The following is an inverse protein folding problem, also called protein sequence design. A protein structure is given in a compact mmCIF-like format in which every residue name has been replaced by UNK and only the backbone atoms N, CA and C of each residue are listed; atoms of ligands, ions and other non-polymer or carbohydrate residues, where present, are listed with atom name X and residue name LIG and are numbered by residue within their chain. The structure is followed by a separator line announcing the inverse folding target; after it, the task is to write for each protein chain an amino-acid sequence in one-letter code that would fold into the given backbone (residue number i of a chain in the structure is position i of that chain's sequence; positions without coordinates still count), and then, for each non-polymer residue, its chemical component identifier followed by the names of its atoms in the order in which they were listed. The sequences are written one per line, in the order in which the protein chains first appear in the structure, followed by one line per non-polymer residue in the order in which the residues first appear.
data_IF_627136810700
#
_entry.id   IF_627136810700
#
_cell.length_a   1.000
_cell.length_b   1.000
_cell.length_c   1.000
_cell.angle_alpha   90.00
_cell.angle_beta   90.00
_cell.angle_gamma   90.00
#
_symmetry.space_group_name_H-M   'P 1'
#
loop_
_entity.id
_entity.type
_entity.pdbx_description
1 polymer ?
#
# COMPACT_ATOMS: atom_id res chain seq x y z
N UNK A 1 -6.81 -14.13 20.19
CA UNK A 1 -5.95 -13.98 18.92
C UNK A 1 -5.03 -14.96 19.81
N UNK A 2 -4.22 -16.07 18.50
CA UNK A 2 -2.85 -17.25 19.11
C UNK A 2 -1.98 -16.58 17.99
N UNK A 3 -0.91 -16.05 18.79
CA UNK A 3 -0.22 -15.39 18.51
C UNK A 3 1.21 -16.36 17.54
N UNK A 4 1.16 -17.97 17.74
CA UNK A 4 1.52 -19.27 17.00
C UNK A 4 0.76 -19.14 15.34
N UNK A 5 -0.08 -18.86 15.74
CA UNK A 5 -1.13 -18.69 14.49
C UNK A 5 -0.99 -17.83 13.42
N UNK A 6 -1.11 -16.36 13.73
CA UNK A 6 -0.11 -15.24 13.22
C UNK A 6 1.22 -15.36 12.63
N UNK A 7 2.16 -16.17 13.36
CA UNK A 7 3.47 -16.60 13.02
C UNK A 7 3.45 -17.35 12.04
N UNK A 8 2.78 -18.50 12.14
CA UNK A 8 2.74 -19.43 10.92
C UNK A 8 1.92 -18.81 9.67
N UNK A 9 0.96 -17.90 9.47
CA UNK A 9 0.58 -16.99 8.45
C UNK A 9 1.70 -16.77 7.81
N UNK A 10 2.34 -15.27 8.81
CA UNK A 10 3.62 -14.89 8.29
C UNK A 10 5.00 -15.63 7.73
N UNK A 11 5.36 -16.64 8.25
CA UNK A 11 6.28 -17.66 7.41
C UNK A 11 5.76 -17.65 6.21
N UNK A 12 4.41 -18.27 6.32
CA UNK A 12 4.33 -19.06 4.76
C UNK A 12 4.49 -17.92 4.02
N UNK A 13 3.45 -16.99 3.90
CA UNK A 13 3.24 -15.50 3.32
C UNK A 13 4.47 -15.30 2.91
N UNK A 14 5.78 -14.96 3.69
CA UNK A 14 7.37 -15.09 3.29
C UNK A 14 7.94 -15.68 2.27
N UNK A 15 7.90 -16.82 2.12
CA UNK A 15 7.31 -18.44 1.68
C UNK A 15 7.20 -17.83 0.38
N UNK A 16 5.89 -17.49 0.53
CA UNK A 16 5.19 -17.51 -1.42
C UNK A 16 5.93 -16.40 -1.44
N UNK A 17 6.10 -14.96 -1.12
CA UNK A 17 6.14 -14.11 -1.85
C UNK A 17 7.95 -13.99 -2.19
N UNK A 18 8.71 -15.08 -1.66
CA UNK A 18 10.26 -15.46 -2.31
C UNK A 18 10.17 -16.14 -2.87
N UNK A 19 9.48 -16.92 -3.27
CA UNK A 19 9.36 -17.76 -4.76
C UNK A 19 8.21 -17.63 -5.94
N UNK A 20 7.82 -16.91 -5.14
CA UNK A 20 6.40 -16.07 -6.08
C UNK A 20 7.57 -14.72 -7.18
N UNK A 21 7.77 -15.25 -8.36
CA UNK A 21 8.30 -14.06 -9.45
C UNK A 21 7.71 -12.97 -9.57
N UNK A 22 6.52 -12.61 -9.74
CA UNK A 22 5.56 -11.66 -10.17
C UNK A 22 5.23 -10.99 -9.08
N UNK A 23 5.34 -11.49 -7.21
CA UNK A 23 5.61 -10.94 -5.99
C UNK A 23 6.57 -10.39 -6.05
N UNK A 24 7.80 -10.82 -6.19
CA UNK A 24 9.26 -9.97 -6.24
C UNK A 24 9.13 -8.90 -6.91
N UNK A 25 9.06 -9.21 -8.06
CA UNK A 25 9.02 -8.00 -9.46
C UNK A 25 7.84 -6.82 -9.01
N UNK A 26 7.37 -6.76 -8.14
CA UNK A 26 6.27 -5.43 -7.42
C UNK A 26 7.19 -4.61 -6.46
N UNK A 27 8.21 -5.44 -5.68
CA UNK A 27 9.14 -4.56 -5.20
C UNK A 27 10.00 -4.18 -5.65
N UNK A 28 10.73 -4.93 -6.92
CA UNK A 28 11.93 -4.12 -8.49
C UNK A 28 11.48 -3.03 -8.16
N UNK A 29 10.15 -2.70 -8.78
CA UNK A 29 9.87 -1.88 -9.58
C UNK A 29 10.07 -0.57 -9.35
N UNK A 30 9.47 -0.55 -8.07
CA UNK A 30 9.91 1.44 -7.23
C UNK A 30 11.25 1.65 -7.40
N UNK A 31 12.15 0.41 -6.68
CA UNK A 31 13.10 0.70 -6.44
C UNK A 31 13.67 1.26 -7.81
N UNK A 32 13.62 0.23 -9.24
CA UNK A 32 14.34 0.28 -10.67
C UNK A 32 13.55 1.53 -11.37
N UNK A 33 12.50 1.78 -11.02
CA UNK A 33 11.68 3.30 -11.32
C UNK A 33 12.63 4.67 -10.85
N UNK A 34 12.47 4.06 -9.46
CA UNK A 34 13.34 5.74 -8.84
C UNK A 34 14.41 5.55 -9.53
N UNK A 35 15.61 4.67 -9.60
CA UNK A 35 16.74 4.67 -9.89
C UNK A 35 17.02 5.86 -11.50
N UNK A 36 15.61 5.04 -12.28
CA UNK A 36 15.53 5.49 -13.36
C UNK A 36 15.49 6.90 -13.51
N UNK A 37 14.27 7.34 -12.85
CA UNK A 37 14.52 8.79 -12.69
C UNK A 37 14.94 9.48 -12.19
N UNK A 38 15.84 9.25 -11.07
CA UNK A 38 16.58 9.70 -10.25
C UNK A 38 18.39 9.89 -11.61
N UNK A 39 18.53 9.16 -12.20
CA UNK A 39 20.18 8.96 -12.93
C UNK A 39 20.18 9.36 -14.58
N UNK A 40 18.56 9.04 -14.68
CA UNK A 40 18.18 8.91 -16.51
C UNK A 40 17.50 10.29 -16.79
N UNK A 41 16.70 10.47 -16.30
CA UNK A 41 16.33 11.99 -16.84
C UNK A 41 17.09 13.31 -16.23
N UNK A 42 17.26 14.26 -17.08
CA UNK A 42 17.83 15.33 -16.30
C UNK A 42 16.80 16.41 -15.93
N UNK A 43 17.43 16.98 -14.94
CA UNK A 43 16.92 18.72 -14.49
C UNK A 43 15.69 17.98 -13.79
N UNK A 44 15.71 16.28 -13.48
CA UNK A 44 14.26 16.29 -12.47
C UNK A 44 14.27 16.95 -11.17
N UNK A 45 13.47 17.51 -10.83
CA UNK A 45 13.09 18.12 -9.32
C UNK A 45 13.79 17.44 -8.00
N UNK A 46 14.13 17.98 -7.22
CA UNK A 46 14.72 17.72 -6.14
C UNK A 46 13.62 16.56 -5.29
N UNK A 47 13.72 15.74 -5.01
CA UNK A 47 12.63 14.77 -4.02
C UNK A 47 11.56 14.12 -5.09
N UNK A 48 11.63 14.57 -6.14
CA UNK A 48 10.17 14.22 -7.27
C UNK A 48 10.41 12.80 -7.17
N UNK A 49 11.67 12.05 -7.39
CA UNK A 49 12.06 10.62 -8.13
C UNK A 49 11.73 9.67 -6.81
N UNK A 50 12.01 10.30 -5.53
CA UNK A 50 11.66 9.76 -4.33
C UNK A 50 10.20 9.42 -4.22
N UNK A 51 9.04 10.50 -4.27
CA UNK A 51 7.86 10.62 -4.10
C UNK A 51 7.30 9.88 -4.74
N UNK A 52 7.51 10.02 -5.99
CA UNK A 52 7.17 8.84 -7.39
C UNK A 52 7.52 7.33 -6.81
N UNK A 53 8.59 7.06 -6.60
CA UNK A 53 9.05 6.17 -5.90
C UNK A 53 8.38 5.26 -4.73
N UNK A 54 7.77 6.11 -3.30
CA UNK A 54 7.20 5.65 -2.48
C UNK A 54 5.56 5.57 -3.04
N UNK A 55 5.31 6.40 -3.92
CA UNK A 55 3.81 5.92 -4.38
C UNK A 55 3.78 4.79 -5.53
N UNK A 56 4.16 4.16 -6.13
CA UNK A 56 5.03 3.06 -6.57
C UNK A 56 4.77 2.21 -5.57
N UNK A 57 5.71 2.20 -4.11
CA UNK A 57 5.55 1.46 -3.23
C UNK A 57 4.14 1.28 -2.42
N UNK A 58 3.66 2.48 -2.52
CA UNK A 58 2.06 2.07 -1.60
C UNK A 58 1.24 1.30 -2.74
N UNK A 59 1.02 1.54 -3.94
CA UNK A 59 0.28 0.57 -4.80
C UNK A 59 0.67 -0.48 -4.86
N UNK A 60 1.79 -0.98 -5.53
CA UNK A 60 2.20 -2.14 -6.02
C UNK A 60 2.51 -3.03 -4.86
N UNK A 61 2.85 -2.31 -3.94
CA UNK A 61 3.29 -3.44 -3.11
C UNK A 61 2.29 -3.31 -1.77
N UNK A 62 2.08 -1.80 -1.46
CA UNK A 62 0.94 -1.99 -0.84
C UNK A 62 -0.44 -2.30 -1.24
N UNK A 63 -0.87 -2.30 -1.94
CA UNK A 63 -2.27 -2.70 -2.40
C UNK A 63 -2.23 -4.26 -3.35
N UNK A 64 -1.23 -3.70 -4.25
CA UNK A 64 -1.42 -5.24 -5.07
C UNK A 64 -0.75 -6.58 -4.61
N UNK A 65 -0.18 -6.49 -3.97
CA UNK A 65 0.19 -7.45 -3.48
C UNK A 65 -0.50 -8.53 -2.04
N UNK A 66 -1.02 -7.71 -1.42
CA UNK A 66 -2.21 -7.86 -0.39
C UNK A 66 -3.52 -8.96 -1.12
N UNK A 67 -3.65 -7.65 -2.33
CA UNK A 67 -4.69 -8.30 -3.24
C UNK A 67 -4.70 -9.53 -3.70
N UNK A 68 -3.35 -9.67 -4.56
CA UNK A 68 -2.97 -11.25 -5.09
C UNK A 68 -2.70 -12.06 -4.29
N UNK A 69 -2.08 -11.90 -3.39
CA UNK A 69 -2.30 -13.02 -2.13
C UNK A 69 -3.70 -13.89 -1.32
N UNK A 70 -4.57 -12.61 -1.20
CA UNK A 70 -6.14 -13.29 -0.73
C UNK A 70 -6.21 -13.93 -1.94
N UNK A 71 -5.95 -13.45 -3.08
CA UNK A 71 -6.88 -14.48 -4.79
C UNK A 71 -6.10 -15.36 -4.52
N UNK A 72 -5.13 -15.73 -4.53
CA UNK A 72 -3.97 -16.67 -4.76
C UNK A 72 -5.12 -18.15 -3.78
N UNK A 73 -5.39 -17.64 -2.38
CA UNK A 73 -5.75 -18.19 -1.38
C UNK A 73 -7.16 -18.71 -1.80
N UNK A 74 -8.17 -17.69 -2.29
CA UNK A 74 -9.23 -17.96 -2.75
C UNK A 74 -9.26 -19.12 -4.01
N UNK A 75 -8.32 -19.38 -5.14
CA UNK A 75 -8.17 -19.65 -6.10
C UNK A 75 -7.94 -21.09 -5.88
N UNK A 76 -6.61 -21.25 -4.56
CA UNK A 76 -6.27 -22.93 -4.47
C UNK A 76 -7.16 -23.57 -3.06
N UNK A 77 -8.64 -23.20 -3.42
CA UNK A 77 -9.72 -22.89 -2.11
C UNK A 77 -9.34 -23.51 -0.52
N UNK A 78 -7.95 -22.36 -0.38
CA UNK A 78 -6.93 -22.34 0.88
C UNK A 78 -8.13 -21.55 1.81
N UNK A 79 -8.85 -20.35 0.73
CA UNK A 79 -9.98 -20.01 1.73
C UNK A 79 -11.25 -20.69 2.31
N UNK A 80 -11.44 -21.80 2.05
CA UNK A 80 -12.61 -22.81 2.18
C UNK A 80 -12.20 -23.44 3.28
N UNK A 81 -10.91 -23.80 3.28
CA UNK A 81 -10.36 -24.59 4.44
C UNK A 81 -9.94 -23.61 5.02
N UNK A 82 -9.67 -22.63 5.40
CA UNK A 82 -9.80 -21.53 6.49
C UNK A 82 -10.84 -20.84 7.06
N UNK A 83 -11.99 -21.00 6.20
CA UNK A 83 -13.34 -20.66 7.05
C UNK A 83 -13.97 -22.13 7.75
N UNK A 84 -13.54 -22.76 7.22
CA UNK A 84 -13.71 -24.03 8.29
C UNK A 84 -12.39 -24.74 9.21
N UNK A 85 -11.21 -23.69 8.98
CA UNK A 85 -10.20 -23.67 9.99
C UNK A 85 -10.54 -22.79 11.49
N UNK A 86 -10.31 -23.65 12.60
CA UNK A 86 -10.23 -22.30 13.93
C UNK A 86 -9.62 -20.86 14.34
N UNK A 87 -9.33 -21.04 12.73
CA UNK A 87 -8.20 -19.65 12.77
C UNK A 87 -9.33 -18.15 12.45
N UNK A 88 -9.12 -17.42 13.29
CA UNK A 88 -10.43 -16.28 13.68
C UNK A 88 -9.63 -15.35 11.90
N UNK A 89 -10.72 -14.65 11.09
CA UNK A 89 -10.66 -13.62 10.37
C UNK A 89 -9.36 -12.56 10.54
N UNK A 90 -9.60 -12.14 11.44
CA UNK A 90 -8.62 -10.86 12.09
C UNK A 90 -7.24 -11.58 12.54
N UNK A 91 -6.77 -12.89 12.50
CA UNK A 91 -5.39 -13.27 12.65
C UNK A 91 -4.90 -13.46 11.08
N UNK A 92 -5.90 -13.71 10.31
CA UNK A 92 -5.53 -13.86 8.98
C UNK A 92 -4.73 -13.03 8.33
N UNK A 93 -6.12 -11.62 8.53
CA UNK A 93 -5.59 -10.58 8.21
C UNK A 93 -4.59 -9.50 9.11
N UNK A 94 -4.37 -10.27 10.17
CA UNK A 94 -3.17 -9.38 10.62
C UNK A 94 -1.82 -10.10 10.54
N UNK A 95 -2.02 -11.36 9.89
CA UNK A 95 -0.77 -12.15 9.75
C UNK A 95 -0.07 -11.60 8.66
N UNK A 96 -1.13 -11.63 7.43
CA UNK A 96 -1.20 -11.24 5.99
C UNK A 96 -0.81 -9.85 5.85
N UNK A 97 -1.41 -8.44 6.66
CA UNK A 97 -1.27 -7.28 6.31
C UNK A 97 0.16 -6.75 6.97
N UNK A 98 0.53 -7.47 8.02
CA UNK A 98 1.81 -7.73 8.87
C UNK A 98 2.97 -7.79 8.38
N UNK A 99 2.98 -9.01 7.23
CA UNK A 99 4.18 -8.92 6.42
C UNK A 99 4.33 -7.92 5.28
N UNK A 100 2.90 -7.73 4.32
CA UNK A 100 2.95 -6.74 3.27
C UNK A 100 3.47 -5.41 4.36
N UNK A 101 3.28 -4.77 5.37
CA UNK A 101 3.34 -3.63 6.20
C UNK A 101 4.98 -3.41 6.54
N UNK A 102 5.58 -4.92 6.85
CA UNK A 102 6.82 -5.08 7.28
C UNK A 102 7.39 -4.67 6.08
N UNK A 103 7.26 -5.26 4.53
CA UNK A 103 7.82 -5.57 3.30
C UNK A 103 8.15 -3.81 2.73
N UNK A 104 7.05 -3.27 2.97
CA UNK A 104 7.05 -1.76 2.71
C UNK A 104 7.68 -1.20 3.35
N UNK A 105 7.73 -1.24 4.71
CA UNK A 105 8.88 -0.41 5.53
C UNK A 105 10.26 -0.96 4.87
N UNK A 106 10.71 -2.04 4.67
CA UNK A 106 12.13 -2.50 4.01
C UNK A 106 12.29 -1.58 2.61
N UNK A 107 11.25 -1.71 1.71
CA UNK A 107 11.03 -1.33 0.48
C UNK A 107 11.57 0.16 1.07
N UNK A 108 10.91 1.07 1.50
CA UNK A 108 11.37 2.67 1.73
C UNK A 108 12.53 2.73 2.65
N UNK A 109 13.33 1.73 3.47
CA UNK A 109 14.26 2.01 3.19
C UNK A 109 15.68 1.68 2.58
N UNK A 110 15.38 1.03 1.48
CA UNK A 110 16.29 0.67 0.39
C UNK A 110 16.00 1.87 -0.76
N UNK A 111 14.55 2.84 -0.91
CA UNK A 111 14.25 3.42 -1.81
C UNK A 111 15.40 4.42 -0.79
N UNK A 112 15.49 5.06 0.06
CA UNK A 112 15.87 6.34 0.70
C UNK A 112 16.88 6.02 0.59
N UNK A 113 17.95 4.82 0.95
CA UNK A 113 19.34 4.51 0.89
C UNK A 113 19.79 4.71 -1.11
N UNK A 114 19.27 4.42 -1.70
CA UNK A 114 18.90 4.61 -3.37
C UNK A 114 19.14 6.21 -3.36
N UNK A 115 18.53 7.11 -2.93
CA UNK A 115 18.24 8.02 -3.16
C UNK A 115 18.90 9.31 -2.49
N UNK A 116 19.23 8.81 -1.35
CA UNK A 116 20.36 9.35 -0.18
C UNK A 116 19.45 10.65 0.68
N UNK A 117 17.89 10.44 1.07
CA UNK A 117 17.92 11.60 1.83
C UNK A 117 18.00 11.94 2.80
N UNK A 118 17.95 13.07 3.24
CA UNK A 118 18.16 14.23 4.45
C UNK A 118 17.62 13.75 5.70
N UNK A 119 18.34 13.98 7.13
CA UNK A 119 17.74 13.36 8.23
C UNK A 119 16.79 14.38 8.83
N UNK A 120 16.46 15.69 7.89
CA UNK A 120 15.35 16.27 8.48
C UNK A 120 13.92 15.59 7.85
N UNK A 121 13.94 15.04 6.82
CA UNK A 121 12.91 14.38 6.35
C UNK A 121 12.41 13.24 6.23
N UNK A 122 13.05 12.41 6.95
CA UNK A 122 13.08 11.12 7.42
C UNK A 122 11.48 10.61 8.47
N UNK A 123 11.40 11.66 9.42
CA UNK A 123 9.97 11.91 10.34
C UNK A 123 9.23 11.31 9.22
N UNK A 124 8.94 12.67 8.65
CA UNK A 124 7.96 12.99 7.28
C UNK A 124 7.57 11.55 6.84
N UNK A 125 8.32 11.30 5.94
CA UNK A 125 8.29 10.25 5.12
C UNK A 125 8.09 8.46 5.82
N UNK A 126 8.35 8.55 7.27
CA UNK A 126 8.38 7.31 7.79
C UNK A 126 7.17 7.54 8.24
N UNK A 127 6.33 8.26 9.07
CA UNK A 127 5.31 8.22 9.72
C UNK A 127 4.18 8.18 8.50
N UNK A 128 4.26 8.92 7.32
CA UNK A 128 3.46 9.18 6.28
C UNK A 128 3.32 7.73 5.80
N UNK A 129 4.27 7.61 5.25
CA UNK A 129 4.29 5.95 4.36
C UNK A 129 3.62 4.95 5.57
N UNK A 130 4.07 4.89 6.93
CA UNK A 130 3.55 3.75 7.71
C UNK A 130 1.90 4.21 7.38
N UNK A 131 1.29 5.60 8.18
CA UNK A 131 0.09 5.12 7.61
C UNK A 131 -0.59 5.21 6.34
N UNK A 132 0.13 5.64 5.64
CA UNK A 132 -0.68 5.39 4.04
C UNK A 132 -0.30 4.02 3.36
N UNK A 133 0.67 3.17 4.06
CA UNK A 133 0.87 1.67 3.57
C UNK A 133 0.05 0.69 4.51
N UNK A 134 -0.98 1.53 5.89
CA UNK A 134 -1.91 0.67 6.36
C UNK A 134 -3.48 0.62 5.61
N UNK A 135 -3.77 2.29 5.10
CA UNK A 135 -4.82 2.41 4.50
C UNK A 135 -4.67 1.37 2.83
N UNK A 136 -3.61 1.48 2.19
CA UNK A 136 -3.34 1.05 1.00
C UNK A 136 -2.94 -0.73 0.86
N UNK A 137 -2.89 -1.37 2.36
CA UNK A 137 -3.23 -2.73 2.74
C UNK A 137 -4.53 -3.63 2.66
N UNK A 138 -5.20 -2.08 3.33
CA UNK A 138 -6.44 -2.68 3.75
C UNK A 138 -7.58 -2.81 2.67
N UNK A 139 -7.37 -1.45 1.61
CA UNK A 139 -8.12 -1.59 0.39
C UNK A 139 -7.42 -2.56 -0.79
N UNK A 140 -6.44 -2.83 -0.69
CA UNK A 140 -5.64 -4.05 -1.28
C UNK A 140 -6.25 -5.56 -0.86
N UNK A 141 -6.22 -5.56 0.42
CA UNK A 141 -6.98 -6.54 0.98
C UNK A 141 -8.61 -6.88 0.41
N UNK A 142 -9.36 -5.64 0.60
CA UNK A 142 -10.37 -5.66 -0.04
C UNK A 142 -10.47 -6.30 -1.49
N UNK A 143 -9.96 -5.64 -2.62
CA UNK A 143 -9.80 -5.94 -4.02
C UNK A 143 -9.58 -7.42 -3.78
N UNK A 144 -8.60 -8.29 -2.89
CA UNK A 144 -8.19 -9.35 -3.11
C UNK A 144 -9.71 -10.08 -2.51
N UNK A 145 -10.50 -9.81 -1.59
CA UNK A 145 -11.71 -10.15 -1.20
C UNK A 145 -12.89 -10.50 -2.42
N UNK A 146 -12.66 -9.29 -3.40
CA UNK A 146 -13.95 -9.49 -4.52
C UNK A 146 -12.94 -10.06 -5.53
N UNK A 147 -11.98 -10.18 -5.97
CA UNK A 147 -11.21 -10.76 -6.97
C UNK A 147 -11.65 -12.62 -6.70
N UNK A 148 -12.16 -13.35 -7.81
CA UNK A 148 -12.45 -14.73 -7.75
C UNK A 148 -11.01 -15.56 -7.55
N UNK A 149 -10.05 -14.81 -8.51
CA UNK A 149 -8.41 -15.57 -8.46
C UNK A 149 -7.56 -14.43 -8.86
N UNK A 150 -6.18 -14.99 -8.58
CA UNK A 150 -4.87 -13.93 -9.00
C UNK A 150 -5.36 -13.07 -10.41
N UNK A 151 -5.66 -13.35 -11.17
CA UNK A 151 -5.45 -12.53 -12.63
C UNK A 151 -6.81 -11.99 -12.49
N UNK A 152 -7.38 -12.00 -11.65
CA UNK A 152 -8.71 -10.98 -11.85
C UNK A 152 -8.54 -9.55 -10.04
N UNK A 153 -7.17 -9.80 -9.98
CA UNK A 153 -6.92 -8.80 -8.91
C UNK A 153 -6.07 -7.98 -9.73
N UNK A 154 -5.64 -8.11 -10.93
CA UNK A 154 -5.05 -7.44 -12.08
C UNK A 154 -6.12 -6.65 -12.87
N UNK A 155 -7.13 -7.15 -12.99
CA UNK A 155 -8.47 -6.78 -14.04
C UNK A 155 -9.43 -5.86 -12.98
N UNK A 156 -9.70 -6.32 -11.52
CA UNK A 156 -10.75 -5.79 -10.73
C UNK A 156 -9.74 -4.71 -10.08
N UNK A 157 -8.85 -4.68 -9.70
CA UNK A 157 -8.08 -3.73 -9.24
C UNK A 157 -7.22 -2.55 -9.86
N UNK A 158 -7.13 -2.67 -10.90
CA UNK A 158 -6.05 -1.84 -11.90
C UNK A 158 -6.50 -0.52 -12.09
N UNK A 159 -8.02 0.02 -11.84
CA UNK A 159 -8.90 0.75 -12.11
C UNK A 159 -8.32 1.90 -10.85
N UNK A 160 -8.63 0.80 -9.58
CA UNK A 160 -8.00 1.33 -8.14
C UNK A 160 -6.75 1.41 -8.38
N UNK A 161 -5.86 0.93 -8.43
CA UNK A 161 -4.51 0.99 -8.21
C UNK A 161 -4.13 2.64 -9.58
N UNK A 162 -4.59 2.65 -10.52
CA UNK A 162 -4.21 3.40 -11.46
C UNK A 162 -4.70 5.17 -10.71
N UNK A 163 -5.72 4.95 -10.05
CA UNK A 163 -6.51 6.03 -9.14
C UNK A 163 -5.86 6.61 -8.39
N UNK A 164 -5.39 5.39 -7.10
CA UNK A 164 -4.13 5.58 -6.17
C UNK A 164 -2.86 6.28 -6.80
N UNK A 165 -2.56 6.13 -7.94
CA UNK A 165 -1.34 6.49 -8.45
C UNK A 165 -1.31 7.74 -9.11
N UNK A 166 -1.70 7.86 -10.17
CA UNK A 166 -2.10 8.84 -11.18
C UNK A 166 -2.55 9.87 -10.90
N UNK A 167 -3.90 10.02 -10.29
CA UNK A 167 -4.48 10.82 -9.18
C UNK A 167 -3.43 12.18 -8.34
N UNK A 168 -2.91 11.65 -7.61
CA UNK A 168 -1.94 12.35 -7.00
C UNK A 168 -0.97 12.83 -7.88
N UNK A 169 -0.41 12.45 -8.62
CA UNK A 169 0.42 12.92 -9.74
C UNK A 169 -0.31 13.93 -10.15
N UNK A 170 -1.02 14.09 -10.99
CA UNK A 170 -1.94 14.69 -11.99
C UNK A 170 -2.08 15.79 -11.01
N UNK A 171 -2.85 16.21 -9.74
CA UNK A 171 -3.17 16.83 -9.08
C UNK A 171 -1.98 17.50 -8.43
N UNK A 172 -0.73 17.33 -8.72
CA UNK A 172 0.11 18.48 -8.60
C UNK A 172 0.59 19.47 -9.35
N UNK A 173 -0.25 19.18 -10.47
CA UNK A 173 0.48 20.30 -11.02
C UNK A 173 -1.13 21.56 -11.12
N UNK A 174 -2.09 20.98 -11.29
CA UNK A 174 -3.30 21.77 -10.97
C UNK A 174 -4.43 21.63 -10.34
N UNK A 175 -4.10 21.95 -8.79
CA UNK A 175 -4.63 21.54 -8.04
C UNK A 175 -6.64 21.85 -7.72
N UNK A 176 -6.75 23.07 -8.41
CA UNK A 176 -8.24 23.29 -8.08
C UNK A 176 -8.75 23.08 -9.44
N UNK A 177 -8.71 21.83 -10.14
CA UNK A 177 -9.59 21.36 -11.71
C UNK A 177 -10.18 20.04 -10.58
N UNK A 178 -11.21 19.45 -11.40
CA UNK A 178 -12.09 18.26 -11.01
C UNK A 178 -10.91 17.30 -10.29
N UNK A 179 -10.03 17.02 -10.94
CA UNK A 179 -8.47 15.83 -10.70
C UNK A 179 -8.03 16.59 -8.93
N UNK A 180 -7.85 17.97 -9.06
CA UNK A 180 -7.69 18.04 -7.29
C UNK A 180 -8.61 18.06 -6.49
N UNK A 181 -9.90 17.99 -6.70
CA UNK A 181 -11.08 17.84 -6.01
C UNK A 181 -11.13 16.40 -5.49
N UNK A 182 -11.05 15.39 -6.86
CA UNK A 182 -11.20 13.75 -6.40
C UNK A 182 -9.48 13.57 -5.67
N UNK A 183 -8.42 14.26 -5.53
CA UNK A 183 -7.53 13.60 -5.29
C UNK A 183 -7.36 13.88 -3.54
N UNK A 184 -8.38 15.16 -3.33
CA UNK A 184 -8.61 15.03 -1.97
C UNK A 184 -9.26 14.24 -1.14
N UNK A 185 -9.95 13.28 -1.43
CA UNK A 185 -10.48 11.59 -0.72
C UNK A 185 -9.78 10.60 -1.29
N UNK A 186 -8.17 11.36 -1.91
CA UNK A 186 -7.04 9.60 -1.79
C UNK A 186 -5.92 9.92 -0.67
N UNK A 187 -5.63 8.74 -0.02
CA UNK A 187 -4.98 8.82 1.03
C UNK A 187 -3.18 9.02 0.00
N UNK A 188 -3.52 8.69 -0.76
CA UNK A 188 -1.80 8.38 -1.35
C UNK A 188 -1.87 9.82 -1.81
N UNK A 189 -3.39 10.89 -1.91
CA UNK A 189 -2.38 12.42 -2.33
C UNK A 189 -2.11 13.05 -1.25
N UNK A 190 -2.71 12.76 -0.11
CA UNK A 190 -2.54 13.47 1.45
C UNK A 190 -0.76 13.05 1.75
N UNK A 191 -0.35 11.73 1.67
CA UNK A 191 0.97 11.40 1.59
C UNK A 191 1.70 11.64 0.51
N UNK A 192 1.48 12.18 -0.46
CA UNK A 192 2.48 12.85 -1.27
C UNK A 192 2.30 14.45 -1.15
N UNK A 193 1.48 14.77 -1.02
CA UNK A 193 1.35 16.38 -0.83
C UNK A 193 2.91 16.52 0.81
N UNK A 194 2.29 15.41 1.99
CA UNK A 194 3.48 15.49 3.05
C UNK A 194 4.64 15.65 2.52
N UNK A 195 5.07 14.28 1.29
CA UNK A 195 6.52 14.57 0.68
C UNK A 195 6.92 15.85 0.41
N UNK A 196 5.54 16.75 -0.76
CA UNK A 196 6.42 17.81 -1.25
C UNK A 196 6.84 18.87 0.09
N UNK A 197 5.62 18.92 0.90
CA UNK A 197 5.88 19.58 1.92
C UNK A 197 7.42 19.38 2.67
N UNK A 198 8.17 18.46 2.87
CA UNK A 198 9.17 18.33 3.28
C UNK A 198 10.10 18.59 2.48
N UNK A 199 9.72 17.66 1.32
CA UNK A 199 11.29 17.31 0.09
C UNK A 199 11.49 18.99 -0.50
N UNK A 200 10.41 19.90 -0.74
CA UNK A 200 10.63 21.31 -1.65
C UNK A 200 10.68 22.11 -0.41
N UNK A 201 9.93 22.38 0.54
CA UNK A 201 9.68 23.16 1.73
C UNK A 201 10.29 23.33 3.04
N UNK A 202 11.12 21.75 3.32
CA UNK A 202 11.51 21.54 4.52
C UNK A 202 11.07 21.53 5.50
N UNK A 203 9.23 21.36 5.66
CA UNK A 203 8.39 21.52 6.57
C UNK A 203 8.41 19.74 7.23
N UNK A 204 8.40 19.87 8.69
CA UNK A 204 8.26 19.14 9.62
C UNK A 204 7.03 18.71 9.49
N UNK A 205 6.95 17.23 10.55
CA UNK A 205 5.48 16.49 11.04
C UNK A 205 4.87 17.42 11.67
N UNK A 206 5.25 18.59 12.34
CA UNK A 206 4.19 19.35 13.21
C UNK A 206 3.27 20.77 12.45
N UNK A 207 3.73 20.67 11.31
CA UNK A 207 2.53 21.38 9.81
C UNK A 207 1.65 20.32 9.04
N UNK A 208 2.02 19.38 9.53
CA UNK A 208 1.05 17.70 8.36
C UNK A 208 -0.59 17.43 9.33
N UNK A 209 -0.97 17.96 10.21
CA UNK A 209 -1.55 17.61 11.18
C UNK A 209 -2.80 17.57 10.21
N UNK A 210 -3.70 18.11 9.40
CA UNK A 210 -4.65 17.80 8.65
C UNK A 210 -4.46 16.48 7.44
N UNK A 211 -3.31 16.77 7.21
CA UNK A 211 -2.90 15.09 6.36
C UNK A 211 -2.56 13.87 7.55
N UNK A 212 -1.97 13.93 8.31
CA UNK A 212 -2.03 12.97 9.48
C UNK A 212 -3.62 12.56 9.90
N UNK A 213 -4.23 13.69 10.25
CA UNK A 213 -5.86 13.56 10.33
C UNK A 213 -6.66 12.69 9.29
N UNK A 214 -6.49 13.32 7.64
CA UNK A 214 -7.28 12.41 6.71
C UNK A 214 -6.86 10.83 6.73
N UNK A 215 -4.86 10.55 6.93
CA UNK A 215 -4.66 9.36 7.04
C UNK A 215 -5.23 8.53 8.04
N UNK A 216 -5.14 8.48 9.28
CA UNK A 216 -5.84 8.16 10.17
C UNK A 216 -7.09 7.93 10.27
N UNK A 217 -7.60 8.70 9.88
CA UNK A 217 -9.50 8.61 9.32
C UNK A 217 -9.45 7.98 8.10
N UNK A 218 -8.98 7.63 7.17
CA UNK A 218 -8.72 6.83 6.08
C UNK A 218 -8.69 4.96 6.30
N UNK A 219 -7.46 4.94 7.50
CA UNK A 219 -7.65 3.76 8.13
C UNK A 219 -8.91 3.09 8.93
N UNK A 220 -9.09 3.55 9.22
CA UNK A 220 -10.55 3.65 9.96
C UNK A 220 -12.17 2.77 9.43
N UNK A 221 -11.96 4.08 7.90
CA UNK A 221 -12.83 3.75 6.58
C UNK A 221 -12.19 2.69 6.62
N UNK A 222 -10.90 2.58 5.42
CA UNK A 222 -11.05 0.82 5.45
C UNK A 222 -10.81 -0.05 5.69
N UNK A 223 -10.86 -0.09 7.32
CA UNK A 223 -10.45 -1.32 8.22
C UNK A 223 -11.82 -1.83 8.16
N UNK A 224 -13.13 -0.45 8.87
CA UNK A 224 -14.59 -0.91 8.74
C UNK A 224 -14.81 -1.86 7.60
N UNK A 225 -14.74 -1.15 6.15
CA UNK A 225 -15.27 -1.28 4.78
C UNK A 225 -14.65 -3.22 4.38
N UNK A 226 -13.41 -3.14 4.60
CA UNK A 226 -12.95 -4.32 4.80
C UNK A 226 -13.53 -5.57 5.86
N UNK A 227 -14.25 -4.95 7.04
CA UNK A 227 -14.99 -6.14 7.83
C UNK A 227 -15.94 -6.50 7.26
N UNK A 228 -16.81 -5.40 6.89
CA UNK A 228 -18.24 -5.23 6.63
C UNK A 228 -18.38 -6.10 5.08
N UNK A 229 -17.39 -6.09 4.44
CA UNK A 229 -17.44 -7.00 2.72
C UNK A 229 -16.90 -8.04 3.40
N UNK A 230 -15.89 -8.73 4.12
CA UNK A 230 -15.55 -10.08 4.74
C UNK A 230 -17.09 -10.56 5.36
N UNK A 231 -17.59 -9.75 6.15
CA UNK A 231 -18.47 -10.22 6.79
C UNK A 231 -20.00 -10.85 5.87
N UNK A 232 -20.41 -10.16 4.74
CA UNK A 232 -21.24 -10.40 3.72
C UNK A 232 -20.79 -11.64 3.15
N UNK A 233 -19.39 -11.97 2.69
CA UNK A 233 -18.80 -12.48 1.66
C UNK A 233 -19.04 -13.88 2.52
N UNK A 234 -18.58 -13.85 3.70
CA UNK A 234 -18.28 -15.13 4.30
C UNK A 234 -19.41 -15.70 4.83
N UNK A 235 -20.48 -14.50 4.62
CA UNK A 235 -21.92 -15.28 5.20
C UNK A 235 -22.97 -16.20 4.48
N UNK A 236 -22.05 -15.58 2.65
CA UNK A 236 -22.71 -16.22 1.46
C UNK A 236 -22.21 -17.88 1.57
N UNK A 237 -21.54 -18.01 1.91
CA UNK A 237 -20.61 -19.72 2.12
C UNK A 237 -21.04 -20.79 3.55
N UNK A 238 -21.93 -20.30 4.46
CA UNK A 238 -22.93 -21.01 5.97
C UNK A 238 -24.40 -21.13 5.19
#
# INVERSE_FOLDING_TARGET
MNMGRISAIFIKEAQDIRTNMNLLTMFVIPVALTMIYKNFIPEMPDGFALGMGLLFLATLVGMYVPAMTIAEEKEKRTLEVLTLSPAKPAEVFVGKGLLTFVSVLLTMVVLLLVVGSEAGTLPVIVVGMTLTAVVCIFIGMLIGLLSQNQMATGVVGMPVYMVFMLVPLLASHEPQDFIGTLAGFLPTHHFFQMLRLTLDEGQGLAQMGPQLAFLSASILVAFLLLMVVYRRKGLEQS
#
